data_IF_878831081808
#
_entry.id   IF_878831081808
#
_cell.length_a   1.000
_cell.length_b   1.000
_cell.length_c   1.000
_cell.angle_alpha   90.00
_cell.angle_beta   90.00
_cell.angle_gamma   90.00
#
_symmetry.space_group_name_H-M   'P 1'
#
loop_
_entity.id
_entity.type
_entity.pdbx_description
1 polymer ?
#
# COMPACT_ATOMS: atom_id res chain seq x y z
N UNK A 1 -9.36 11.99 3.19
CA UNK A 1 -8.33 12.25 2.80
C UNK A 1 -7.22 11.84 2.52
N UNK A 2 -6.52 12.14 1.36
CA UNK A 2 -5.10 11.42 1.62
C UNK A 2 -3.81 12.54 2.05
N UNK A 3 -2.89 12.49 2.82
CA UNK A 3 -2.14 13.36 3.12
C UNK A 3 -1.20 12.38 3.27
N UNK A 4 -0.24 12.93 4.18
CA UNK A 4 1.38 12.18 4.20
C UNK A 4 1.12 11.54 5.24
N UNK A 5 0.34 11.37 6.66
CA UNK A 5 0.08 10.80 7.60
C UNK A 5 -0.60 9.56 7.43
N UNK A 6 -1.72 9.76 6.48
CA UNK A 6 -2.68 8.52 6.28
C UNK A 6 -1.35 7.26 4.96
N UNK A 7 -0.31 8.30 4.16
CA UNK A 7 0.54 7.60 3.27
C UNK A 7 1.09 6.61 3.94
N UNK A 8 1.92 7.44 5.07
CA UNK A 8 3.02 6.45 6.30
C UNK A 8 1.93 5.45 6.94
N UNK A 9 1.06 5.38 6.88
CA UNK A 9 -0.15 4.54 8.15
C UNK A 9 -0.19 3.42 7.26
N UNK A 10 -0.26 3.94 5.80
CA UNK A 10 -1.12 3.12 4.40
C UNK A 10 0.81 2.23 4.56
N UNK A 11 1.76 3.07 4.46
CA UNK A 11 3.40 2.19 4.38
C UNK A 11 3.55 1.09 5.26
N UNK A 12 3.20 1.67 6.41
CA UNK A 12 3.62 0.84 7.38
C UNK A 12 2.38 -0.14 7.90
N UNK A 13 0.82 -0.17 7.77
CA UNK A 13 0.36 -1.44 7.50
C UNK A 13 0.82 -2.36 6.13
N UNK A 14 1.30 -2.09 5.03
CA UNK A 14 1.61 -2.73 3.85
C UNK A 14 2.99 -3.61 4.56
N UNK A 15 3.91 -3.22 4.78
CA UNK A 15 5.04 -3.70 5.42
C UNK A 15 4.90 -4.73 6.36
N UNK A 16 3.93 -4.58 7.06
CA UNK A 16 4.30 -5.13 8.36
C UNK A 16 2.77 -6.64 7.66
N UNK A 17 2.64 -6.54 6.86
CA UNK A 17 1.74 -7.54 6.21
C UNK A 17 2.23 -7.63 4.70
N UNK A 18 3.67 -7.76 4.66
CA UNK A 18 4.15 -7.80 2.93
C UNK A 18 3.91 -8.98 3.00
N UNK A 19 3.72 -10.53 3.84
CA UNK A 19 4.10 -11.55 3.17
C UNK A 19 2.45 -12.28 3.07
N UNK A 20 1.10 -11.29 3.51
CA UNK A 20 0.33 -12.27 3.33
C UNK A 20 -0.82 -11.04 3.05
N UNK A 21 -1.18 -10.54 1.75
CA UNK A 21 -1.87 -10.30 0.92
C UNK A 21 -1.90 -8.52 1.93
N UNK A 22 -1.22 -7.66 1.57
CA UNK A 22 -0.95 -6.65 2.41
C UNK A 22 -1.78 -5.53 1.76
N UNK A 23 -2.17 -5.34 0.58
CA UNK A 23 -3.08 -4.22 -0.07
C UNK A 23 -4.25 -4.79 0.81
N UNK A 24 -4.83 -5.93 0.80
CA UNK A 24 -6.74 -6.41 1.63
C UNK A 24 -5.71 -6.18 3.01
N UNK A 25 -5.13 -6.19 3.78
CA UNK A 25 -4.31 -5.71 5.02
C UNK A 25 -4.87 -4.23 5.39
N UNK A 26 -4.54 -3.35 3.99
CA UNK A 26 -4.53 -2.04 4.03
C UNK A 26 -5.93 -1.44 4.03
N UNK A 27 -7.04 -2.22 3.43
CA UNK A 27 -8.21 -2.54 3.03
C UNK A 27 -9.09 -2.28 4.27
N UNK A 28 -8.58 -3.60 4.97
CA UNK A 28 -9.36 -3.52 6.42
C UNK A 28 -9.07 -2.83 7.29
N UNK A 29 -7.97 -2.31 7.36
CA UNK A 29 -7.26 -1.04 8.28
C UNK A 29 -8.06 0.00 8.21
N UNK A 30 -8.00 0.41 7.30
CA UNK A 30 -8.57 1.65 6.55
C UNK A 30 -10.27 1.85 6.39
N UNK A 31 -10.84 0.61 6.46
CA UNK A 31 -12.02 0.16 5.68
C UNK A 31 -12.40 0.26 4.24
N UNK A 32 -11.23 0.29 3.95
CA UNK A 32 -11.84 0.80 2.19
C UNK A 32 -12.21 -0.58 1.30
N UNK A 33 -12.36 -0.27 0.01
CA UNK A 33 -12.20 -1.24 -0.64
C UNK A 33 -11.41 -1.49 -1.58
N UNK A 34 -11.64 -2.81 -1.93
CA UNK A 34 -9.68 -2.94 -2.31
C UNK A 34 -9.73 -2.19 -3.29
N UNK A 35 -10.16 -1.96 -4.13
CA UNK A 35 -9.47 -0.63 -5.21
C UNK A 35 -9.30 0.29 -4.48
N UNK A 36 -10.01 0.97 -3.47
CA UNK A 36 -9.35 2.23 -3.11
C UNK A 36 -7.98 1.77 -2.20
N UNK A 37 -8.27 0.95 -2.04
CA UNK A 37 -6.63 0.46 -0.95
C UNK A 37 -5.33 0.50 -2.00
N UNK A 38 -6.12 -0.07 -2.98
CA UNK A 38 -4.66 -0.28 -4.23
C UNK A 38 -4.07 1.21 -4.62
N UNK A 39 -5.69 2.21 -4.76
CA UNK A 39 -5.16 3.45 -4.79
C UNK A 39 -4.05 4.08 -4.02
N UNK A 40 -3.93 3.85 -2.69
CA UNK A 40 -3.66 4.40 -1.12
C UNK A 40 -2.15 4.07 -1.38
N UNK A 41 -2.51 2.76 -1.67
CA UNK A 41 -0.95 2.22 -1.84
C UNK A 41 0.12 2.04 -2.78
N UNK A 42 -0.28 2.71 -4.21
CA UNK A 42 0.02 3.32 -5.08
C UNK A 42 0.61 4.89 -4.59
N UNK A 43 -0.21 5.59 -4.11
CA UNK A 43 0.21 6.65 -3.92
C UNK A 43 1.63 6.89 -2.96
N UNK A 44 1.52 5.74 -1.71
CA UNK A 44 2.27 5.78 -0.61
C UNK A 44 3.59 5.51 -1.48
N UNK A 45 3.72 4.18 -2.41
CA UNK A 45 4.68 3.95 -3.18
C UNK A 45 5.43 5.31 -3.73
N UNK A 46 4.43 5.84 -4.25
CA UNK A 46 4.91 7.29 -5.84
C UNK A 46 5.50 8.22 -4.01
N UNK A 47 4.63 8.62 -3.60
CA UNK A 47 5.49 9.07 -2.47
C UNK A 47 6.32 8.73 -1.47
N UNK A 48 7.02 7.99 -1.71
CA UNK A 48 8.84 7.71 -1.46
C UNK A 48 8.82 6.67 -0.35
N UNK A 49 7.11 6.15 0.32
CA UNK A 49 7.40 5.78 1.60
C UNK A 49 6.90 4.11 1.69
N UNK A 50 7.12 3.67 0.55
CA UNK A 50 7.14 2.12 0.22
C UNK A 50 8.08 1.92 -1.26
N UNK A 51 8.74 0.83 -0.86
CA UNK A 51 10.14 0.80 -1.95
C UNK A 51 9.35 0.11 -3.55
N UNK A 52 10.05 0.40 -4.78
CA UNK A 52 9.14 0.13 -5.83
C UNK A 52 9.13 -1.57 -6.04
N UNK A 53 7.87 -2.18 -6.54
CA UNK A 53 7.50 -2.90 -6.84
C UNK A 53 8.27 -4.40 -7.62
N UNK A 54 9.05 -5.15 -7.07
CA UNK A 54 9.74 -5.75 -7.68
C UNK A 54 9.07 -6.85 -8.51
N UNK A 55 7.77 -7.14 -8.33
CA UNK A 55 7.59 -8.45 -8.66
C UNK A 55 7.02 -7.65 -10.10
N UNK A 56 6.62 -6.53 -10.63
CA UNK A 56 6.33 -5.76 -11.88
C UNK A 56 7.39 -6.70 -12.68
N UNK A 57 9.00 -6.63 -12.20
CA UNK A 57 9.90 -6.89 -13.52
C UNK A 57 9.74 -8.06 -13.54
N UNK A 58 9.39 -8.61 -12.74
CA UNK A 58 10.34 -10.08 -13.22
C UNK A 58 9.08 -10.65 -14.07
N UNK A 59 8.19 -10.29 -14.45
CA UNK A 59 7.50 -10.36 -15.54
C UNK A 59 7.97 -10.30 -16.84
N UNK A 60 8.96 -9.21 -16.93
CA UNK A 60 9.91 -8.96 -18.16
C UNK A 60 10.29 -10.38 -18.31
#
# INVERSE_FOLDING_TARGET
>A
MLNDDVLRKVAEVYRQNFEHAPTKAVAKHFALKDRMASTYVDRARKAGYLPPTKQGKKQA
#
